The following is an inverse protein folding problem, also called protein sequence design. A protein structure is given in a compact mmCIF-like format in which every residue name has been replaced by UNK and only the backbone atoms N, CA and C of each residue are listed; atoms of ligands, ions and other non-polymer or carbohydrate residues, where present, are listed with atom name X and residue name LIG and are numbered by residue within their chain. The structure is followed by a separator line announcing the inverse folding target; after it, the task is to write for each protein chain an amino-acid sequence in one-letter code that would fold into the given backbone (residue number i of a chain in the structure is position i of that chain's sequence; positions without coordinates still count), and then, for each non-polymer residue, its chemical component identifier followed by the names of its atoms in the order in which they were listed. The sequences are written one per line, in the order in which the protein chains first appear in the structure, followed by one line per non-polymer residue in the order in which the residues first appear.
data_IF_715535052753
#
_entry.id   IF_715535052753
#
_cell.length_a   1.000
_cell.length_b   1.000
_cell.length_c   1.000
_cell.angle_alpha   90.00
_cell.angle_beta   90.00
_cell.angle_gamma   90.00
#
_symmetry.space_group_name_H-M   'P 1'
#
loop_
_entity.id
_entity.type
_entity.pdbx_description
1 polymer ?
#
# COMPACT_ATOMS: atom_id res chain seq x y z
N UNK A 1 5.31 -15.93 -4.79
CA UNK A 1 6.58 -16.82 -4.36
C UNK A 1 6.40 -16.72 -2.66
N UNK A 2 6.39 -15.07 -2.56
CA UNK A 2 6.29 -14.67 -0.85
C UNK A 2 5.00 -15.53 -0.19
N UNK A 3 5.01 -16.24 1.03
CA UNK A 3 3.94 -16.87 1.65
C UNK A 3 3.75 -18.27 1.38
N UNK A 4 4.57 -18.80 0.34
CA UNK A 4 4.03 -20.63 0.31
C UNK A 4 2.50 -20.69 -0.51
N UNK A 5 2.14 -19.76 -0.71
CA UNK A 5 0.64 -19.86 -1.66
C UNK A 5 0.64 -20.51 -2.96
N UNK A 6 0.24 -21.91 -2.63
CA UNK A 6 0.19 -22.68 -3.63
C UNK A 6 -0.41 -22.18 -4.95
N UNK A 7 -1.57 -21.79 -4.97
CA UNK A 7 -2.14 -20.87 -6.21
C UNK A 7 -0.86 -19.76 -6.97
N UNK A 8 -0.60 -19.29 -6.04
CA UNK A 8 0.61 -18.11 -6.14
C UNK A 8 1.77 -18.92 -6.70
N UNK A 9 1.82 -19.98 -6.46
CA UNK A 9 3.01 -20.75 -6.88
C UNK A 9 2.92 -20.81 -8.97
N UNK A 10 1.49 -21.59 -8.76
CA UNK A 10 1.47 -22.18 -10.09
C UNK A 10 0.47 -21.63 -11.18
N UNK A 11 0.19 -20.58 -10.90
CA UNK A 11 -0.25 -19.42 -11.64
C UNK A 11 1.09 -17.78 -12.05
N UNK A 12 1.01 -17.51 -13.29
CA UNK A 12 1.37 -16.56 -13.30
C UNK A 12 0.33 -15.15 -12.59
N UNK A 13 1.30 -13.97 -12.98
CA UNK A 13 0.55 -12.47 -12.48
C UNK A 13 -0.30 -12.07 -13.42
N UNK A 14 0.09 -12.50 -14.72
CA UNK A 14 -0.98 -12.62 -15.87
C UNK A 14 -2.44 -13.47 -15.52
N UNK A 15 -2.10 -14.12 -15.20
CA UNK A 15 -3.51 -15.56 -15.25
C UNK A 15 -3.83 -14.91 -14.24
N UNK A 16 -3.41 -14.80 -13.54
CA UNK A 16 -4.31 -13.90 -11.74
C UNK A 16 -5.28 -12.88 -11.92
N UNK A 17 -4.58 -11.81 -12.53
CA UNK A 17 -5.20 -11.06 -13.12
C UNK A 17 -6.15 -10.47 -14.11
N UNK A 18 -6.34 -11.38 -15.13
CA UNK A 18 -7.08 -11.84 -16.37
C UNK A 18 -8.12 -12.95 -15.99
N UNK A 19 -8.29 -13.49 -14.36
CA UNK A 19 -8.89 -14.30 -14.31
C UNK A 19 -10.55 -14.33 -14.29
N UNK A 20 -11.24 -15.03 -15.49
CA UNK A 20 -12.81 -15.04 -15.84
C UNK A 20 -13.31 -15.29 -14.75
N UNK A 21 -14.60 -15.32 -14.73
CA UNK A 21 -16.20 -15.76 -13.84
C UNK A 21 -15.93 -17.45 -13.88
N UNK A 22 -15.39 -18.12 -14.82
CA UNK A 22 -15.30 -19.40 -15.14
C UNK A 22 -13.91 -20.20 -14.60
N UNK A 23 -13.19 -19.19 -14.15
CA UNK A 23 -11.44 -19.39 -13.41
C UNK A 23 -11.57 -20.39 -12.47
N UNK A 24 -11.09 -21.19 -11.90
CA UNK A 24 -11.03 -22.17 -10.70
C UNK A 24 -11.35 -20.96 -9.42
N UNK A 25 -12.39 -21.33 -8.47
CA UNK A 25 -12.29 -20.08 -7.51
C UNK A 25 -11.35 -20.13 -6.58
N UNK A 26 -10.29 -20.89 -6.20
CA UNK A 26 -9.06 -20.41 -5.88
C UNK A 26 -7.89 -19.24 -6.61
N UNK A 27 -8.11 -19.38 -7.73
CA UNK A 27 -7.32 -18.32 -8.30
C UNK A 27 -8.46 -16.95 -8.00
N UNK A 28 -9.70 -17.18 -8.83
CA UNK A 28 -10.49 -15.97 -8.38
C UNK A 28 -10.25 -15.50 -6.99
N UNK A 29 -10.22 -16.23 -5.64
CA UNK A 29 -9.72 -15.47 -4.44
C UNK A 29 -8.57 -14.80 -4.54
N UNK A 30 -7.44 -15.48 -4.90
CA UNK A 30 -6.29 -14.66 -5.14
C UNK A 30 -6.33 -13.63 -5.67
N UNK A 31 -6.97 -13.42 -6.64
CA UNK A 31 -7.20 -12.55 -7.89
C UNK A 31 -7.66 -11.12 -6.79
N UNK A 32 -8.66 -11.69 -5.96
CA UNK A 32 -9.15 -10.66 -5.20
C UNK A 32 -8.49 -10.25 -4.42
N UNK A 33 -7.62 -10.88 -3.37
CA UNK A 33 -7.00 -10.84 -2.54
C UNK A 33 -5.92 -10.01 -2.88
N UNK A 34 -5.61 -9.72 -4.30
CA UNK A 34 -4.07 -8.85 -5.20
C UNK A 34 -5.16 -7.68 -5.26
N UNK A 35 -6.59 -7.35 -5.93
CA UNK A 35 -6.69 -6.36 -6.55
C UNK A 35 -7.36 -5.83 -5.63
N UNK A 36 -8.27 -6.19 -4.72
CA UNK A 36 -9.16 -5.33 -3.78
C UNK A 36 -8.32 -4.44 -2.93
N UNK A 37 -7.23 -4.74 -2.38
CA UNK A 37 -6.54 -3.78 -1.58
C UNK A 37 -6.29 -2.15 -2.47
N UNK A 38 -6.15 -2.82 -3.66
CA UNK A 38 -5.47 -1.85 -4.83
C UNK A 38 -6.54 -0.70 -4.72
N UNK A 39 -7.64 -0.56 -4.53
CA UNK A 39 -9.10 0.34 -4.81
C UNK A 39 -8.51 1.39 -3.38
N UNK A 40 -7.47 2.07 -3.64
CA UNK A 40 -7.39 2.83 -2.78
C UNK A 40 -8.41 3.87 -2.37
N UNK A 41 -9.05 5.00 -2.90
CA UNK A 41 -9.81 5.56 -3.12
C UNK A 41 -11.50 5.14 -2.34
N UNK A 42 -12.07 3.96 -2.24
CA UNK A 42 -12.85 3.19 -1.83
C UNK A 42 -12.42 3.05 -0.29
N UNK A 43 -10.98 2.60 0.04
CA UNK A 43 -10.87 2.03 1.20
C UNK A 43 -10.87 3.63 1.97
N UNK A 44 -10.04 4.76 1.20
CA UNK A 44 -9.92 6.14 1.89
C UNK A 44 -11.33 6.63 2.34
N UNK A 45 -12.41 6.73 1.47
CA UNK A 45 -13.91 7.21 1.88
C UNK A 45 -13.93 6.52 2.78
N UNK A 46 -14.21 5.23 3.73
CA UNK A 46 -14.43 4.79 4.76
C UNK A 46 -13.45 5.73 5.78
N UNK A 47 -12.50 6.11 5.91
CA UNK A 47 -11.86 6.44 6.82
C UNK A 47 -12.21 7.76 7.08
N UNK A 48 -12.56 8.51 5.79
CA UNK A 48 -13.33 10.15 5.84
C UNK A 48 -14.14 10.43 6.52
N UNK A 49 -15.11 9.23 6.63
CA UNK A 49 -16.46 9.52 7.14
C UNK A 49 -16.13 9.43 8.75
N UNK A 50 -15.02 8.99 9.25
CA UNK A 50 -14.80 8.81 10.56
C UNK A 50 -13.68 10.54 10.92
N UNK A 51 -12.55 10.15 10.40
CA UNK A 51 -11.46 11.66 10.57
C UNK A 51 -11.55 12.43 9.66
N UNK A 52 -11.84 13.77 9.80
CA UNK A 52 -11.24 14.60 9.26
C UNK A 52 -9.92 14.74 8.31
N UNK A 53 -10.02 15.43 6.64
CA UNK A 53 -8.96 15.10 6.10
C UNK A 53 -7.47 15.75 6.60
N UNK A 54 -7.74 16.66 7.40
CA UNK A 54 -6.27 17.12 7.78
C UNK A 54 -5.48 16.26 9.04
N UNK A 55 -6.47 15.01 9.07
CA UNK A 55 -6.05 13.57 10.30
C UNK A 55 -5.54 12.89 9.55
N UNK A 56 -5.28 12.56 8.50
CA UNK A 56 -4.78 11.49 7.31
C UNK A 56 -3.82 12.24 6.39
N UNK A 57 -2.65 11.66 6.38
CA UNK A 57 -1.56 11.91 6.10
C UNK A 57 -1.70 10.73 4.98
N UNK A 58 -1.50 11.39 3.17
CA UNK A 58 -1.02 10.34 2.11
C UNK A 58 0.28 10.52 1.90
N UNK A 59 1.00 9.05 1.55
CA UNK A 59 2.54 9.40 1.43
C UNK A 59 2.62 8.77 0.16
N UNK A 60 3.40 9.34 -0.79
CA UNK A 60 4.02 8.61 -2.23
C UNK A 60 4.86 7.48 -1.67
N UNK A 61 4.57 6.04 -1.91
CA UNK A 61 5.68 5.54 -1.92
C UNK A 61 6.31 4.77 -2.51
N UNK A 62 6.63 5.56 -4.14
CA UNK A 62 7.82 5.50 -4.63
C UNK A 62 9.02 6.53 -4.05
N UNK A 63 8.24 8.26 -3.50
CA UNK A 63 9.40 9.19 -2.87
C UNK A 63 9.77 8.50 -1.58
N UNK A 64 8.66 7.65 -1.20
CA UNK A 64 9.51 6.72 0.59
C UNK A 64 10.85 6.19 -0.10
N UNK A 65 10.39 5.15 -1.10
CA UNK A 65 11.37 4.24 -1.63
C UNK A 65 12.89 5.07 -2.15
N UNK A 66 12.72 5.97 -2.91
CA UNK A 66 13.81 6.33 -3.25
C UNK A 66 14.07 7.82 -2.52
N UNK A 67 13.80 8.69 -2.17
CA UNK A 67 13.78 9.44 -0.70
C UNK A 67 13.34 9.44 0.22
N UNK A 68 13.62 8.48 1.27
CA UNK A 68 12.85 8.14 2.64
C UNK A 68 12.95 9.06 3.37
N UNK A 69 14.34 10.34 3.64
CA UNK A 69 14.65 11.01 4.49
C UNK A 69 13.61 12.08 4.39
N UNK A 70 13.43 13.01 2.93
CA UNK A 70 12.25 13.63 2.57
C UNK A 70 10.53 13.10 3.29
N UNK A 71 10.29 11.73 3.06
CA UNK A 71 9.53 11.70 2.99
C UNK A 71 9.31 11.75 4.59
N UNK A 72 10.13 11.22 5.76
CA UNK A 72 9.82 10.80 7.20
C UNK A 72 9.96 12.93 7.53
N UNK A 73 10.97 13.37 6.70
CA UNK A 73 10.64 15.20 7.04
C UNK A 73 8.78 15.68 7.30
N UNK A 74 8.26 14.92 6.07
CA UNK A 74 6.61 15.18 6.34
C UNK A 74 5.76 14.54 7.62
N UNK A 75 6.17 13.36 7.69
CA UNK A 75 5.70 12.80 8.42
C UNK A 75 6.23 13.25 9.70
N UNK A 76 6.95 13.45 10.54
CA UNK A 76 7.34 14.29 11.90
C UNK A 76 6.83 15.84 11.47
N UNK A 77 6.54 16.62 10.42
CA UNK A 77 5.62 17.96 10.42
C UNK A 77 4.58 17.35 10.46
N UNK A 78 3.57 16.78 10.11
CA UNK A 78 2.48 16.01 9.85
C UNK A 78 1.93 16.14 11.59
N UNK A 79 2.70 15.13 12.06
CA UNK A 79 2.70 14.90 13.65
C UNK A 79 3.25 15.58 14.32
N UNK A 80 3.74 16.93 13.78
CA UNK A 80 3.94 18.16 14.93
C UNK A 80 4.58 17.75 16.53
N UNK A 81 6.09 16.97 15.68
CA UNK A 81 7.10 16.72 16.33
C UNK A 81 7.93 17.79 16.91
N UNK A 82 7.94 17.91 18.41
CA UNK A 82 9.17 19.31 18.64
C UNK A 82 10.61 19.55 18.02
N UNK A 83 10.99 17.66 18.37
CA UNK A 83 12.35 17.42 18.40
C UNK A 83 12.58 16.66 17.14
N UNK A 84 12.55 17.37 15.64
CA UNK A 84 12.60 16.47 14.67
C UNK A 84 14.15 15.76 14.28
N UNK A 85 14.36 14.76 14.38
CA UNK A 85 15.42 13.96 13.21
C UNK A 85 15.78 14.21 11.84
N UNK A 86 16.85 14.51 11.75
CA UNK A 86 17.28 14.58 10.54
C UNK A 86 17.76 13.28 9.83
N UNK A 87 16.94 12.78 8.87
CA UNK A 87 16.90 11.25 8.65
C UNK A 87 18.19 11.40 7.27
N UNK A 88 18.26 12.49 6.80
CA UNK A 88 19.35 12.45 5.75
C UNK A 88 20.60 12.53 6.08
N UNK A 89 20.87 12.94 7.57
CA UNK A 89 22.20 12.18 7.84
C UNK A 89 22.42 10.84 8.36
N UNK A 90 21.04 10.06 9.15
CA UNK A 90 21.20 9.11 9.32
C UNK A 90 20.99 7.85 8.78
N UNK A 91 19.86 7.96 7.65
CA UNK A 91 20.45 7.04 6.18
C UNK A 91 21.10 7.29 5.25
N UNK A 92 21.98 8.37 5.37
CA UNK A 92 23.26 8.39 4.62
C UNK A 92 24.12 7.06 4.57
#
# INVERSE_FOLDING_TARGET
RAHDDPVAQKYTFHDVITAGRDAPIKLRVLQSRCLVPGLYATHLQRWLTHYHPSQILVLDGQMLRTEPASVMDKIQKFLGLTNTLNYHKILA
#
